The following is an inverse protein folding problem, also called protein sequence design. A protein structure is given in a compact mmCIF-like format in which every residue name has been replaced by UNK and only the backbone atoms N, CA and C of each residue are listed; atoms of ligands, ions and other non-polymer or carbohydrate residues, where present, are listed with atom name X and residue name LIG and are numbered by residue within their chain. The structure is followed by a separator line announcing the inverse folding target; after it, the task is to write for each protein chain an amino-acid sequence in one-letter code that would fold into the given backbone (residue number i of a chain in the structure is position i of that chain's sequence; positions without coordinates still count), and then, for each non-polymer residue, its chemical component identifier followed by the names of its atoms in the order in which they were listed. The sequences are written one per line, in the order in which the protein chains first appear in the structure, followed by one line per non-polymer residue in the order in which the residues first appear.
data_IF_393306528198
#
_entry.id   IF_393306528198
#
_cell.length_a   1.000
_cell.length_b   1.000
_cell.length_c   1.000
_cell.angle_alpha   90.00
_cell.angle_beta   90.00
_cell.angle_gamma   90.00
#
_symmetry.space_group_name_H-M   'P 1'
#
loop_
_entity.id
_entity.type
_entity.pdbx_description
1 polymer ?
#
# COMPACT_ATOMS: atom_id res chain seq x y z
N UNK A 1 24.22 -7.00 6.65
CA UNK A 1 23.23 -6.94 7.84
C UNK A 1 21.98 -7.27 7.27
N UNK A 2 21.06 -7.97 8.01
CA UNK A 2 20.30 -8.30 8.06
C UNK A 2 19.46 -6.58 8.05
N UNK A 3 18.67 -6.21 7.35
CA UNK A 3 17.93 -5.22 8.13
C UNK A 3 16.78 -4.82 9.10
N UNK A 4 16.65 -4.14 10.13
CA UNK A 4 16.10 -4.22 11.55
C UNK A 4 14.54 -4.03 10.89
N UNK A 5 14.30 -3.16 9.60
CA UNK A 5 13.15 -2.82 9.32
C UNK A 5 12.62 -2.55 8.05
N UNK A 6 12.02 -2.43 7.32
CA UNK A 6 11.50 -2.07 5.61
C UNK A 6 10.71 -0.84 6.07
N UNK A 7 10.91 0.11 5.40
CA UNK A 7 10.57 1.69 5.53
C UNK A 7 9.93 1.67 3.98
N UNK A 8 8.43 1.70 4.27
CA UNK A 8 7.54 2.49 3.28
C UNK A 8 6.96 3.92 2.94
N UNK A 9 7.46 4.53 1.99
CA UNK A 9 6.26 5.95 2.58
C UNK A 9 5.51 5.69 0.96
N UNK A 10 4.14 6.29 0.79
CA UNK A 10 3.04 6.09 -0.01
C UNK A 10 2.90 7.41 -0.10
N UNK A 11 3.44 7.85 -1.12
CA UNK A 11 2.92 9.36 -1.56
C UNK A 11 1.43 9.25 -2.40
N UNK A 12 0.63 10.00 -2.07
CA UNK A 12 -0.65 10.07 -2.96
C UNK A 12 -1.59 11.62 -2.85
N UNK A 13 -2.92 11.40 -3.63
CA UNK A 13 -3.54 12.54 -3.10
C UNK A 13 -4.94 12.27 -1.99
N UNK A 14 -5.16 13.33 -1.66
CA UNK A 14 -6.53 12.85 -0.77
C UNK A 14 -7.45 12.52 -0.92
N UNK A 15 -7.95 11.37 -0.55
CA UNK A 15 -9.30 10.24 -1.06
C UNK A 15 -8.86 8.92 -1.97
N UNK A 16 -7.48 9.00 -2.28
CA UNK A 16 -6.94 7.62 -2.82
C UNK A 16 -7.01 6.51 -1.92
N UNK A 17 -6.86 6.86 -0.93
CA UNK A 17 -6.99 5.50 0.13
C UNK A 17 -5.62 4.79 0.44
N UNK A 18 -4.45 5.44 0.43
CA UNK A 18 -2.91 5.11 0.96
C UNK A 18 -3.19 5.61 2.29
N UNK A 19 -3.95 6.16 3.30
CA UNK A 19 -3.97 6.14 4.88
C UNK A 19 -4.75 4.58 5.01
N UNK A 20 -5.18 4.32 4.09
CA UNK A 20 -6.10 3.05 4.84
C UNK A 20 -5.41 1.61 4.01
N UNK A 21 -4.48 1.59 3.35
CA UNK A 21 -3.73 0.83 2.28
C UNK A 21 -2.54 0.90 4.08
N UNK A 22 -2.20 2.12 4.29
CA UNK A 22 -0.61 2.02 5.29
C UNK A 22 -1.07 1.49 6.42
N UNK A 23 -2.71 1.30 6.76
CA UNK A 23 -2.73 1.13 8.12
C UNK A 23 -3.44 -0.44 8.00
N UNK A 24 -3.92 -0.49 7.29
CA UNK A 24 -4.31 -2.31 6.52
C UNK A 24 -2.89 -3.01 6.58
N UNK A 25 -1.68 -2.38 6.12
CA UNK A 25 -0.52 -2.86 5.57
C UNK A 25 0.06 -3.09 7.24
N UNK A 26 0.20 -2.48 8.50
CA UNK A 26 0.64 -2.14 9.37
C UNK A 26 -0.19 -3.35 10.25
N UNK A 27 -1.46 -3.17 10.27
CA UNK A 27 -2.10 -4.21 10.57
C UNK A 27 -1.81 -6.19 10.06
N UNK A 28 -1.94 -6.20 8.72
CA UNK A 28 -1.27 -7.26 8.71
C UNK A 28 0.01 -8.14 9.00
N UNK A 29 0.93 -6.70 8.75
CA UNK A 29 2.25 -6.97 9.67
C UNK A 29 2.46 -7.39 10.78
N UNK A 30 1.26 -6.64 11.79
CA UNK A 30 1.51 -7.33 13.15
C UNK A 30 0.92 -8.69 13.20
N UNK A 31 -0.19 -9.27 12.14
CA UNK A 31 -0.80 -10.09 12.32
C UNK A 31 0.48 -11.76 11.94
N UNK A 32 1.15 -10.99 11.27
CA UNK A 32 3.01 -12.06 10.78
C UNK A 32 3.47 -11.86 12.28
N UNK A 33 3.04 -10.98 12.93
CA UNK A 33 4.66 -10.93 13.92
C UNK A 33 5.84 -10.12 13.74
N UNK A 34 5.21 -8.64 12.66
CA UNK A 34 6.25 -8.22 13.05
C UNK A 34 5.41 -6.81 13.64
N UNK A 35 6.94 -6.17 14.35
CA UNK A 35 6.63 -4.57 14.97
C UNK A 35 5.93 -3.76 13.71
N UNK A 36 5.20 -3.18 13.66
CA UNK A 36 4.36 -2.61 12.60
C UNK A 36 4.05 -0.86 13.01
N UNK A 37 4.45 -0.08 12.36
CA UNK A 37 3.81 1.27 12.59
C UNK A 37 3.52 1.91 11.08
N UNK A 38 1.82 2.68 11.15
CA UNK A 38 1.56 3.11 10.02
C UNK A 38 1.67 4.87 10.74
N UNK A 39 2.06 5.35 10.34
CA UNK A 39 2.16 7.03 10.69
C UNK A 39 1.63 7.80 8.85
N UNK A 40 -0.04 8.50 9.00
CA UNK A 40 -0.97 9.36 7.85
C UNK A 40 0.03 10.42 8.21
N UNK A 41 0.65 11.38 7.01
CA UNK A 41 0.57 13.27 7.07
C UNK A 41 -0.23 13.43 5.86
N UNK A 42 -0.69 14.28 6.55
CA UNK A 42 -1.74 15.36 5.41
C UNK A 42 -1.82 16.57 5.79
N UNK A 43 -2.02 17.29 4.81
CA UNK A 43 -2.78 18.98 5.37
C UNK A 43 -4.07 18.90 5.50
N UNK A 44 -4.40 19.76 5.50
CA UNK A 44 -6.05 20.68 6.14
C UNK A 44 -6.91 20.13 4.99
N UNK A 45 -6.28 19.99 3.51
CA UNK A 45 -7.16 19.88 2.37
C UNK A 45 -7.46 18.28 2.49
N UNK A 46 -8.73 17.92 1.92
CA UNK A 46 -8.97 16.86 2.03
C UNK A 46 -8.98 16.36 0.73
N UNK A 47 -9.29 16.75 -0.22
CA UNK A 47 -9.89 16.01 -1.28
C UNK A 47 -8.59 16.43 -2.50
N UNK A 48 -7.67 15.67 -3.34
CA UNK A 48 -6.86 15.76 -4.18
C UNK A 48 -5.70 16.87 -3.69
N UNK A 49 -5.39 16.94 -2.82
CA UNK A 49 -4.23 17.55 -1.99
C UNK A 49 -3.27 16.53 -1.51
N UNK A 50 -1.84 17.07 -1.78
CA UNK A 50 -0.70 16.19 -1.22
C UNK A 50 -1.14 15.49 -0.36
N UNK A 51 -0.76 13.92 0.28
CA UNK A 51 -0.95 12.90 1.28
C UNK A 51 0.37 12.14 1.31
N UNK A 52 0.74 12.07 2.53
CA UNK A 52 1.74 11.01 2.11
C UNK A 52 1.41 9.83 3.65
N UNK A 53 1.76 8.56 3.39
CA UNK A 53 1.20 7.57 4.63
C UNK A 53 2.89 7.18 4.86
N UNK A 54 3.08 6.52 5.76
CA UNK A 54 4.67 5.93 6.34
C UNK A 54 4.35 4.57 7.03
N UNK A 55 4.87 3.47 6.40
CA UNK A 55 4.61 2.23 7.35
C UNK A 55 6.04 1.85 7.34
N UNK A 56 6.34 1.44 8.46
CA UNK A 56 7.66 0.53 9.20
C UNK A 56 7.62 -0.75 9.36
N UNK A 57 7.88 -1.72 8.86
CA UNK A 57 8.03 -3.35 9.38
C UNK A 57 9.46 -3.75 9.86
N UNK A 58 9.26 -3.80 11.02
CA UNK A 58 10.51 -4.60 11.81
C UNK A 58 10.29 -6.08 12.67
N UNK A 59 11.79 -6.30 13.04
CA UNK A 59 11.67 -7.59 13.92
C UNK A 59 11.74 -7.10 14.97
N UNK A 60 12.61 -5.56 15.56
CA UNK A 60 12.27 -5.25 17.20
C UNK A 60 11.15 -4.20 17.22
N UNK A 61 11.40 -3.16 18.51
CA UNK A 61 10.41 -2.27 18.61
C UNK A 61 10.52 -1.54 18.08
N UNK A 62 9.50 -0.93 16.83
CA UNK A 62 10.07 0.69 16.29
C UNK A 62 9.19 1.97 17.40
N UNK A 63 10.11 2.48 17.42
CA UNK A 63 9.93 3.52 18.57
C UNK A 63 10.17 5.22 17.67
N UNK A 64 10.28 4.80 16.16
CA UNK A 64 10.21 5.93 15.49
C UNK A 64 8.81 6.04 14.70
N UNK A 65 8.10 7.38 14.94
CA UNK A 65 7.07 7.71 14.22
C UNK A 65 7.35 8.99 13.25
N UNK A 66 8.21 9.42 13.07
CA UNK A 66 8.43 10.49 12.23
C UNK A 66 8.05 10.30 10.51
N UNK A 67 8.84 11.02 9.86
CA UNK A 67 8.70 10.91 8.03
C UNK A 67 9.61 9.82 7.87
N UNK A 68 8.98 9.60 6.83
CA UNK A 68 10.49 8.52 6.31
C UNK A 68 11.13 9.02 5.45
N UNK A 69 12.43 9.64 5.43
CA UNK A 69 13.36 9.97 5.11
C UNK A 69 14.25 9.58 3.42
N UNK A 70 14.30 8.06 4.12
CA UNK A 70 14.98 7.32 3.80
C UNK A 70 14.31 5.75 3.82
N UNK A 71 13.67 5.89 2.36
CA UNK A 71 12.32 5.17 2.00
C UNK A 71 13.90 3.59 1.79
N UNK A 72 12.73 2.31 1.63
CA UNK A 72 13.47 1.09 1.08
C UNK A 72 12.33 1.12 -0.06
N UNK A 73 11.21 1.74 0.22
CA UNK A 73 9.86 1.44 -0.61
C UNK A 73 9.01 2.72 -1.20
N UNK A 74 9.30 3.05 -2.22
CA UNK A 74 8.39 4.53 -2.94
C UNK A 74 6.98 3.42 -3.45
N UNK A 75 5.71 4.08 -2.87
CA UNK A 75 4.16 3.61 -3.73
C UNK A 75 3.62 4.41 -3.97
N UNK A 76 3.39 5.16 -5.27
CA UNK A 76 2.65 6.32 -5.52
C UNK A 76 1.31 5.85 -6.25
N UNK A 77 0.27 6.17 -5.53
CA UNK A 77 -0.68 5.91 -5.33
C UNK A 77 -1.69 7.02 -6.36
N UNK A 78 -0.96 7.65 -6.98
CA UNK A 78 -1.98 8.39 -7.89
C UNK A 78 -0.31 9.46 -8.93
N UNK A 79 -0.88 9.40 -10.25
CA UNK A 79 0.31 10.16 -11.25
C UNK A 79 0.55 11.05 -10.83
N UNK A 80 -0.48 12.41 -10.68
CA UNK A 80 0.09 13.80 -10.21
C UNK A 80 1.04 13.99 -9.16
N UNK A 81 1.03 13.07 -8.29
CA UNK A 81 2.78 12.86 -7.46
C UNK A 81 3.89 13.31 -8.53
N UNK A 82 3.93 12.89 -9.52
CA UNK A 82 4.96 12.54 -10.57
C UNK A 82 4.58 14.27 -11.33
N UNK A 83 3.85 13.81 -11.96
CA UNK A 83 3.47 14.96 -13.17
C UNK A 83 3.22 16.40 -12.64
N UNK A 84 2.99 16.35 -11.68
CA UNK A 84 2.60 18.03 -11.40
C UNK A 84 2.78 18.37 -9.59
N UNK A 85 3.69 17.30 -9.55
CA UNK A 85 5.00 17.81 -7.98
C UNK A 85 4.05 17.68 -6.66
N UNK A 86 2.38 16.96 -6.49
CA UNK A 86 1.50 17.09 -5.71
C UNK A 86 2.52 15.66 -4.67
N UNK A 87 3.06 16.11 -4.07
CA UNK A 87 4.02 15.77 -2.77
C UNK A 87 4.55 16.22 -1.82
N UNK A 88 4.67 15.90 -0.55
CA UNK A 88 5.65 16.79 0.41
C UNK A 88 6.69 16.13 -0.48
N UNK A 89 7.65 15.29 -0.73
CA UNK A 89 9.11 14.95 -1.09
C UNK A 89 9.40 14.81 -2.52
N UNK A 90 9.85 15.40 -3.41
CA UNK A 90 10.55 15.63 -4.31
C UNK A 90 11.90 16.15 -4.56
N UNK A 91 12.65 15.16 -5.42
CA UNK A 91 11.31 14.19 -5.98
C UNK A 91 11.24 13.43 -5.40
N UNK A 92 9.82 12.67 -5.93
CA UNK A 92 9.21 11.71 -5.17
C UNK A 92 10.10 10.32 -4.40
N UNK A 93 11.19 9.90 -5.49
CA UNK A 93 12.03 9.15 -4.74
C UNK A 93 13.48 9.48 -4.28
N UNK A 94 13.35 11.24 -3.25
CA UNK A 94 14.37 11.44 -2.66
C UNK A 94 14.53 10.65 -1.70
N UNK A 95 15.95 10.51 -1.14
CA UNK A 95 16.13 9.37 -0.33
C UNK A 95 16.08 7.86 -0.31
N UNK A 96 15.28 7.69 -1.41
CA UNK A 96 15.21 6.09 -1.83
C UNK A 96 16.68 5.34 -1.78
N UNK A 97 16.78 4.13 -0.73
CA UNK A 97 18.07 3.55 -0.47
C UNK A 97 18.23 2.91 -1.54
N UNK A 98 19.63 2.68 -2.15
CA UNK A 98 20.13 1.13 -2.61
C UNK A 98 19.59 -0.15 -2.65
N UNK A 99 19.43 -0.25 -3.85
CA UNK A 99 18.24 -2.03 -3.96
C UNK A 99 16.95 -1.69 -3.73
N UNK A 100 16.42 -0.36 -3.38
CA UNK A 100 14.53 -0.04 -3.50
C UNK A 100 14.21 -0.53 -4.32
N UNK A 101 12.85 0.23 -3.81
CA UNK A 101 12.13 -0.63 -5.14
C UNK A 101 10.63 0.99 -5.07
N UNK A 102 10.10 0.75 -6.40
CA UNK A 102 9.48 2.15 -6.41
C UNK A 102 8.15 1.21 -7.29
N UNK A 103 7.17 1.74 -6.74
CA UNK A 103 5.54 0.74 -7.45
C UNK A 103 5.08 2.21 -8.31
N UNK A 104 4.06 2.37 -8.92
CA UNK A 104 4.03 3.54 -9.73
C UNK A 104 2.52 3.05 -9.97
N UNK A 105 1.31 3.65 -9.93
CA UNK A 105 -0.03 3.03 -10.09
C UNK A 105 -0.07 4.40 -11.48
N UNK A 106 -0.23 4.52 -12.14
CA UNK A 106 0.08 4.71 -13.49
C UNK A 106 -0.32 3.38 -15.17
N UNK A 107 -0.88 3.90 -15.76
CA UNK A 107 -0.90 3.61 -17.34
C UNK A 107 0.33 3.54 -18.38
N UNK A 108 0.77 4.90 -17.92
CA UNK A 108 2.11 4.95 -18.52
C UNK A 108 2.99 5.18 -17.79
N UNK A 109 4.85 5.70 -18.17
CA UNK A 109 5.54 5.53 -18.21
C UNK A 109 5.90 7.05 -17.96
N UNK A 110 6.11 7.38 -16.31
CA UNK A 110 5.94 8.81 -15.78
C UNK A 110 7.02 9.40 -15.88
N UNK A 111 8.48 8.10 -15.57
CA UNK A 111 9.23 8.96 -15.61
C UNK A 111 10.73 9.24 -16.38
N UNK A 112 11.27 10.36 -16.46
CA UNK A 112 11.90 11.29 -17.42
C UNK A 112 13.36 10.13 -17.20
N UNK A 113 14.43 10.52 -18.87
CA UNK A 113 15.36 9.81 -18.75
C UNK A 113 16.47 9.94 -17.47
N UNK A 114 16.75 11.00 -16.78
CA UNK A 114 16.75 11.47 -15.36
C UNK A 114 16.62 10.85 -14.49
N UNK A 115 15.17 10.77 -13.98
CA UNK A 115 14.62 9.60 -12.92
C UNK A 115 15.33 7.74 -13.61
N UNK A 116 15.07 7.83 -14.66
CA UNK A 116 15.80 6.18 -14.38
C UNK A 116 17.21 6.17 -14.71
N UNK A 117 18.02 7.15 -14.77
CA UNK A 117 18.98 6.54 -14.66
C UNK A 117 19.92 6.95 -13.08
N UNK A 118 19.08 7.96 -12.28
CA UNK A 118 19.59 7.75 -11.19
C UNK A 118 18.86 6.31 -10.57
N UNK A 119 17.66 5.77 -10.60
CA UNK A 119 17.20 4.61 -10.24
C UNK A 119 17.85 3.36 -10.23
N UNK A 120 18.78 3.60 -11.68
CA UNK A 120 19.55 2.47 -11.97
C UNK A 120 20.25 2.70 -11.48
N UNK A 121 20.99 3.83 -11.24
CA UNK A 121 22.53 4.13 -10.71
C UNK A 121 22.50 3.23 -9.11
N UNK A 122 21.05 3.45 -8.61
CA UNK A 122 21.28 2.89 -7.32
C UNK A 122 20.29 1.74 -7.44
N UNK A 123 20.82 0.79 -8.23
CA UNK A 123 19.68 -0.09 -8.15
C UNK A 123 18.31 -0.25 -8.19
N UNK A 124 17.57 -0.12 -8.17
CA UNK A 124 15.87 0.33 -7.71
C UNK A 124 15.11 -0.05 -8.74
N UNK A 125 14.06 -1.53 -8.23
CA UNK A 125 13.55 -1.73 -8.86
C UNK A 125 12.22 -0.89 -9.36
N UNK A 126 11.90 -0.92 -10.60
CA UNK A 126 10.36 0.47 -10.76
C UNK A 126 9.39 -0.96 -11.55
N UNK A 127 8.34 -1.10 -11.10
CA UNK A 127 6.96 -1.85 -11.17
C UNK A 127 6.34 0.04 -11.78
N UNK A 128 5.77 0.09 -12.76
CA UNK A 128 4.65 0.85 -13.22
C UNK A 128 3.44 0.68 -13.67
N UNK A 129 2.41 -0.44 -13.19
CA UNK A 129 1.19 -0.62 -13.75
C UNK A 129 -0.16 0.41 -13.43
N UNK A 130 -0.71 0.33 -14.70
CA UNK A 130 -2.50 0.75 -13.84
C UNK A 130 -3.02 -0.24 -13.04
N UNK A 131 -3.09 0.28 -11.46
CA UNK A 131 -3.72 -0.62 -10.92
C UNK A 131 -5.31 0.04 -10.61
N UNK A 132 -5.47 1.05 -10.96
CA UNK A 132 -6.54 1.37 -11.01
C UNK A 132 -7.46 0.74 -12.11
N UNK A 133 -7.66 0.66 -13.25
CA UNK A 133 -7.79 -0.45 -14.26
C UNK A 133 -7.82 -1.64 -13.35
N UNK A 134 -7.18 -2.30 -13.29
CA UNK A 134 -6.69 -3.59 -12.35
C UNK A 134 -7.80 -3.54 -11.01
N UNK A 135 -8.01 -2.80 -10.52
CA UNK A 135 -9.13 -2.78 -9.38
C UNK A 135 -10.68 -2.61 -10.25
N UNK A 136 -10.78 -1.81 -11.24
CA UNK A 136 -12.08 -2.09 -12.11
C UNK A 136 -12.30 -3.27 -12.33
N UNK A 137 -11.11 -3.80 -13.03
CA UNK A 137 -11.53 -5.18 -13.70
C UNK A 137 -11.82 -6.51 -12.67
N UNK A 138 -11.01 -6.31 -11.65
CA UNK A 138 -11.06 -7.13 -10.13
C UNK A 138 -12.32 -7.04 -9.72
N UNK A 139 -12.98 -5.95 -9.09
CA UNK A 139 -13.90 -5.75 -8.35
C UNK A 139 -15.17 -4.84 -8.95
N UNK A 140 -14.73 -4.59 -10.19
CA UNK A 140 -16.17 -3.57 -10.73
C UNK A 140 -15.87 -2.33 -10.38
N UNK A 141 -14.59 -1.87 -9.71
CA UNK A 141 -14.84 0.20 -8.77
C UNK A 141 -12.90 0.32 -8.88
N UNK A 142 -12.77 1.36 -9.34
CA UNK A 142 -11.38 1.71 -8.69
C UNK A 142 -11.52 2.53 -7.29
N UNK A 143 -12.55 2.22 -6.44
CA UNK A 143 -12.27 2.44 -4.77
C UNK A 143 -11.21 1.38 -4.36
N UNK A 144 -11.25 0.16 -4.83
CA UNK A 144 -10.34 -1.25 -4.70
C UNK A 144 -8.93 -0.92 -5.00
N UNK A 145 -8.65 0.65 -5.71
CA UNK A 145 -7.25 0.82 -6.26
C UNK A 145 -6.17 0.57 -4.57
N UNK A 146 -6.99 1.38 -4.00
CA UNK A 146 -5.84 0.96 -2.49
C UNK A 146 -5.48 -0.10 -2.02
N UNK A 147 -6.77 -1.43 -2.67
CA UNK A 147 -6.42 -2.97 -2.53
C UNK A 147 -5.70 -3.25 -3.19
N UNK A 148 -5.78 -3.25 -4.51
CA UNK A 148 -4.27 -3.74 -5.19
C UNK A 148 -3.17 -2.84 -4.59
N UNK A 149 -2.98 -1.84 -4.57
CA UNK A 149 -1.48 -1.46 -4.40
C UNK A 149 -0.80 -1.83 -3.14
N UNK A 150 -1.53 -2.34 -2.17
CA UNK A 150 -1.58 -3.30 -1.26
C UNK A 150 -1.05 -4.41 -1.27
N UNK A 151 -1.67 -5.58 -2.27
CA UNK A 151 -1.47 -6.10 -2.73
C UNK A 151 -0.03 -6.28 -2.95
N UNK A 152 0.02 -5.66 -4.11
CA UNK A 152 1.11 -5.36 -4.87
C UNK A 152 2.35 -5.67 -3.76
N UNK A 153 2.27 -4.34 -3.17
CA UNK A 153 3.33 -4.49 -1.95
C UNK A 153 3.82 -5.76 -1.19
N UNK A 154 2.80 -6.30 -1.00
CA UNK A 154 3.68 -7.84 -0.03
C UNK A 154 3.38 -8.59 -1.31
N UNK A 155 3.17 -8.86 -2.55
CA UNK A 155 3.41 -9.38 -3.31
C UNK A 155 4.91 -9.73 -3.66
N UNK A 156 5.21 -8.01 -4.17
CA UNK A 156 6.78 -8.11 -4.21
C UNK A 156 7.93 -7.97 -2.80
N UNK A 157 7.31 -8.09 -2.05
CA UNK A 157 7.72 -7.79 -0.38
C UNK A 157 8.30 -9.49 -0.26
N UNK A 158 7.16 -10.30 -0.16
CA UNK A 158 7.03 -11.98 0.07
C UNK A 158 6.86 -11.85 1.90
N UNK A 159 6.95 -10.82 2.46
CA UNK A 159 7.21 -10.65 4.26
C UNK A 159 5.61 -11.15 4.69
N UNK A 160 4.33 -10.61 3.67
CA UNK A 160 3.26 -10.82 4.86
C UNK A 160 2.57 -11.85 3.75
N UNK A 161 2.15 -12.78 4.71
CA UNK A 161 0.92 -13.38 3.55
C UNK A 161 -0.29 -13.23 3.38
N UNK A 162 -0.97 -13.56 2.27
CA UNK A 162 -2.24 -13.37 2.29
C UNK A 162 -3.21 -13.56 3.12
N UNK A 163 -3.23 -14.80 3.92
CA UNK A 163 -4.29 -14.47 5.02
C UNK A 163 -4.25 -13.54 6.00
N UNK A 164 -2.61 -13.10 6.37
CA UNK A 164 -2.54 -11.88 6.53
C UNK A 164 -3.26 -10.31 6.42
N UNK A 165 -2.90 -10.35 5.07
CA UNK A 165 -3.81 -9.35 4.65
C UNK A 165 -4.70 -9.56 4.73
N UNK A 166 -5.46 -10.45 4.41
CA UNK A 166 -7.42 -10.52 5.02
C UNK A 166 -7.92 -10.23 5.80
N UNK A 167 -6.81 -10.74 6.57
CA UNK A 167 -7.54 -10.19 8.34
C UNK A 167 -7.58 -8.85 8.65
N UNK A 168 -6.10 -8.50 8.30
CA UNK A 168 -6.05 -6.85 7.88
C UNK A 168 -6.80 -5.69 7.70
N UNK A 169 -7.38 -6.14 6.10
CA UNK A 169 -9.01 -5.83 5.62
C UNK A 169 -10.06 -6.19 6.62
N UNK A 170 -10.23 -7.25 6.89
CA UNK A 170 -11.58 -7.55 7.52
C UNK A 170 -11.82 -6.93 9.35
N UNK A 171 -10.39 -6.31 9.51
CA UNK A 171 -10.23 -5.54 10.60
C UNK A 171 -10.62 -4.11 10.58
N UNK A 172 -9.86 -3.88 9.18
CA UNK A 172 -10.39 -2.46 8.66
C UNK A 172 -12.01 -2.12 8.73
N UNK A 173 -12.45 -3.04 8.09
CA UNK A 173 -13.99 -3.02 7.54
C UNK A 173 -14.92 -3.57 8.49
N UNK A 174 -14.67 -4.13 9.32
CA UNK A 174 -16.05 -4.52 9.93
C UNK A 174 -15.81 -4.31 11.16
N UNK A 175 -14.70 -3.68 11.79
CA UNK A 175 -14.64 -3.05 13.33
C UNK A 175 -15.90 -1.85 13.36
N UNK A 176 -15.96 -1.21 12.45
CA UNK A 176 -16.43 0.32 12.37
C UNK A 176 -18.14 -0.19 12.54
N UNK A 177 -18.58 -2.07 13.10
CA UNK A 177 -19.95 -1.98 13.03
C UNK A 177 -20.97 -2.62 14.30
N UNK A 178 -19.79 -2.77 15.34
CA UNK A 178 -20.02 -3.04 16.49
C UNK A 178 -20.66 -1.93 17.48
N UNK A 179 -20.42 -1.24 17.48
CA UNK A 179 -20.37 0.36 17.90
C UNK A 179 -21.92 0.81 17.81
N UNK A 180 -22.91 0.79 16.75
CA UNK A 180 -24.11 1.59 17.55
C UNK A 180 -24.53 0.19 17.62
N UNK A 181 -25.66 0.36 18.75
CA UNK A 181 -27.00 -0.64 19.18
C UNK A 181 -28.11 0.64 18.71
N UNK A 182 -28.93 -0.39 18.17
CA UNK A 182 -30.18 -0.12 17.40
C UNK A 182 -31.50 -0.76 17.21
N UNK A 183 -32.22 -0.63 17.49
CA UNK A 183 -33.70 -1.12 18.21
C UNK A 183 -34.40 -2.35 16.80
N UNK A 184 -34.50 -3.30 17.00
CA UNK A 184 -34.61 -4.47 16.18
C UNK A 184 -36.00 -3.90 15.53
N UNK A 185 -36.14 -2.66 14.69
CA UNK A 185 -37.11 -2.99 13.48
C UNK A 185 -36.65 -2.75 12.08
N UNK A 186 -35.64 -3.14 11.68
CA UNK A 186 -34.55 -2.64 10.46
C UNK A 186 -33.83 -3.94 9.93
N UNK A 187 -34.74 -5.35 10.18
CA UNK A 187 -34.07 -6.17 10.13
C UNK A 187 -33.59 -6.76 8.49
N UNK A 188 -34.67 -6.40 7.23
CA UNK A 188 -34.47 -6.44 6.42
C UNK A 188 -33.41 -5.61 5.74
N UNK A 189 -33.39 -4.38 6.02
CA UNK A 189 -32.56 -3.18 5.85
C UNK A 189 -31.28 -3.40 6.11
N UNK A 190 -31.05 -3.97 7.05
CA UNK A 190 -29.67 -4.29 7.85
C UNK A 190 -29.42 -5.50 7.44
N UNK A 191 -30.00 -6.99 7.02
CA UNK A 191 -29.44 -7.77 6.05
C UNK A 191 -28.78 -7.55 5.16
N UNK A 192 -29.49 -6.45 4.10
CA UNK A 192 -29.14 -5.73 2.82
C UNK A 192 -28.04 -5.38 3.31
N UNK A 193 -28.24 -4.58 3.77
CA UNK A 193 -26.85 -3.52 3.94
C UNK A 193 -25.53 -4.48 4.06
N UNK A 194 -25.78 -5.55 4.99
CA UNK A 194 -24.56 -6.82 5.72
C UNK A 194 -24.09 -6.87 4.32
N UNK A 195 -25.24 -7.75 3.54
CA UNK A 195 -24.86 -8.86 2.61
C UNK A 195 -23.83 -7.55 1.33
N UNK A 196 -24.01 -6.32 0.66
CA UNK A 196 -23.63 -5.83 -0.01
C UNK A 196 -22.47 -5.22 0.84
N UNK A 197 -22.29 -5.24 2.29
CA UNK A 197 -20.80 -4.80 2.76
C UNK A 197 -19.85 -6.02 2.51
N UNK A 198 -20.12 -7.33 2.80
CA UNK A 198 -19.56 -9.14 2.73
C UNK A 198 -19.14 -9.00 1.32
N UNK A 199 -19.85 -8.41 0.39
CA UNK A 199 -19.76 -8.29 -1.28
C UNK A 199 -18.51 -7.81 -1.25
N UNK A 200 -18.81 -6.36 -0.90
CA UNK A 200 -17.35 -5.41 -0.51
C UNK A 200 -16.22 -6.06 -0.25
N UNK A 201 -16.43 -6.24 0.92
CA UNK A 201 -15.01 -7.07 1.43
C UNK A 201 -14.43 -8.28 0.73
N UNK A 202 -15.21 -8.59 -0.08
CA UNK A 202 -14.70 -10.24 -0.79
C UNK A 202 -14.09 -9.45 -2.22
N UNK A 203 -14.89 -8.76 -2.86
CA UNK A 203 -14.03 -7.79 -3.51
C UNK A 203 -12.81 -7.34 -3.64
N UNK A 204 -12.62 -6.67 -2.27
CA UNK A 204 -11.63 -6.46 -1.99
C UNK A 204 -10.09 -7.34 -1.67
N UNK A 205 -10.84 -8.33 -0.62
CA UNK A 205 -9.74 -9.38 -0.89
C UNK A 205 -9.37 -10.10 -1.89
N UNK A 206 -10.57 -10.24 -3.02
CA UNK A 206 -9.97 -10.84 -4.49
C UNK A 206 -9.17 -9.81 -5.37
N UNK A 207 -9.25 -8.33 -5.21
CA UNK A 207 -8.36 -7.88 -5.83
C UNK A 207 -6.83 -7.93 -4.90
N UNK A 208 -7.14 -7.75 -3.86
CA UNK A 208 -5.89 -7.48 -3.20
C UNK A 208 -4.69 -8.78 -3.09
N UNK A 209 -5.32 -10.32 -3.43
CA UNK A 209 -4.91 -11.17 -3.83
C UNK A 209 -4.30 -11.64 -5.06
N UNK A 210 -5.21 -11.15 -5.86
CA UNK A 210 -4.62 -10.82 -7.79
C UNK A 210 -3.79 -10.13 -7.44
N UNK A 211 -3.85 -8.73 -7.19
CA UNK A 211 -2.58 -7.90 -6.92
C UNK A 211 -1.18 -8.78 -6.64
N UNK A 212 -1.53 -9.36 -5.00
CA UNK A 212 -0.45 -9.85 -4.90
C UNK A 212 0.53 -11.17 -5.95
N UNK A 213 -0.38 -11.99 -6.69
CA UNK A 213 0.28 -12.95 -7.16
C UNK A 213 0.64 -12.31 -8.66
N UNK A 214 0.34 -11.28 -8.93
CA UNK A 214 1.06 -10.40 -9.83
C UNK A 214 2.32 -10.18 -9.60
N UNK A 215 2.34 -9.06 -8.52
CA UNK A 215 3.57 -8.94 -8.19
C UNK A 215 4.97 -9.54 -7.88
N UNK A 216 4.24 -10.78 -7.11
CA UNK A 216 5.38 -12.02 -6.34
C UNK A 216 5.55 -12.13 -7.95
N UNK A 217 4.87 -12.46 -8.86
CA UNK A 217 5.59 -13.29 -9.87
C UNK A 217 6.68 -12.20 -10.90
N UNK A 218 6.26 -10.82 -10.75
CA UNK A 218 6.64 -9.72 -11.72
C UNK A 218 8.53 -10.00 -10.22
N UNK A 219 8.54 -9.70 -8.74
CA UNK A 219 9.77 -9.90 -8.50
C UNK A 219 10.42 -11.27 -8.18
N UNK A 220 9.81 -12.11 -8.76
CA UNK A 220 10.93 -13.05 -9.13
C UNK A 220 11.42 -13.12 -10.64
N UNK A 221 10.93 -11.97 -11.02
CA UNK A 221 11.21 -12.36 -12.31
C UNK A 221 12.59 -11.29 -13.06
N UNK A 222 12.42 -9.77 -12.11
CA UNK A 222 12.99 -8.75 -11.79
C UNK A 222 14.38 -9.11 -11.00
N UNK A 223 14.14 -10.23 -10.36
CA UNK A 223 15.36 -10.61 -9.04
C UNK A 223 15.00 -9.78 -7.72
N UNK A 224 13.74 -9.67 -7.02
CA UNK A 224 13.72 -8.32 -6.27
C UNK A 224 14.10 -9.37 -4.80
N UNK A 225 13.74 -10.52 -4.34
CA UNK A 225 13.99 -11.39 -3.46
C UNK A 225 15.37 -11.61 -2.83
N UNK A 226 16.55 -11.09 -3.99
CA UNK A 226 17.77 -11.00 -3.98
C UNK A 226 18.01 -9.61 -3.52
N UNK A 227 17.65 -8.69 -3.57
CA UNK A 227 17.62 -7.15 -3.73
C UNK A 227 16.76 -6.35 -1.95
N UNK A 228 16.29 -6.68 -1.71
CA UNK A 228 15.27 -6.68 -0.26
C UNK A 228 15.17 -7.64 0.57
N UNK A 229 16.31 -7.58 1.78
CA UNK A 229 16.19 -8.60 2.70
C UNK A 229 14.79 -8.77 3.22
N UNK A 230 13.87 -9.80 3.91
CA UNK A 230 13.21 -9.87 4.97
C UNK A 230 13.66 -9.91 5.86
N UNK A 231 13.23 -9.17 7.15
CA UNK A 231 13.33 -8.96 8.67
C UNK A 231 13.27 -10.04 9.30
N UNK A 232 12.29 -11.26 8.94
CA UNK A 232 12.37 -12.49 9.71
C UNK A 232 13.55 -13.27 9.40
N UNK A 233 14.37 -13.13 8.37
CA UNK A 233 15.24 -14.01 7.68
C UNK A 233 16.68 -13.67 7.91
#
# INVERSE_FOLDING_TARGET
MAKDSIKVRLPGLGGQGAVTAAHIAATAADTEGYYAVSNPFFGAEKRMAPSESYVRLGTVPIYDRGEVIYPDIVMIFHPQVITMGKSYTMPFYAGIKENGLVIINSDKDLLTDTDKKILDDLNVKVLTKDFTQFAIDQAGTELATNMAMLGALFGALGTVSKPAIEEGIKDRFLKKYTASGGTATLDSVIEKKFKKKQELIQKNLDTASAAFDLTAAWAKEVGLEQILEDPKK
#
